data_IF_225942622169
#
_entry.id   IF_225942622169
#
_cell.length_a   1.000
_cell.length_b   1.000
_cell.length_c   1.000
_cell.angle_alpha   90.00
_cell.angle_beta   90.00
_cell.angle_gamma   90.00
#
_symmetry.space_group_name_H-M   'P 1'
#
loop_
_entity.id
_entity.type
_entity.pdbx_description
1 polymer ?
#
# COMPACT_ATOMS: atom_id res chain seq x y z
N UNK A 1 3.38 -4.81 6.29
CA UNK A 1 2.19 -4.50 5.99
C UNK A 1 1.77 -5.31 4.64
N UNK A 2 2.15 -4.42 3.30
CA UNK A 2 1.59 -4.37 2.04
C UNK A 2 2.74 -5.63 1.27
N UNK A 3 3.82 -6.05 1.89
CA UNK A 3 4.70 -6.94 1.75
C UNK A 3 4.69 -8.26 2.43
N UNK A 4 4.75 -9.36 1.46
CA UNK A 4 4.98 -10.60 1.72
C UNK A 4 6.08 -11.42 2.78
N UNK A 5 5.78 -11.86 3.89
CA UNK A 5 6.48 -12.35 4.85
C UNK A 5 5.78 -13.90 5.43
N UNK A 6 7.26 -14.78 5.34
CA UNK A 6 7.67 -16.16 5.64
C UNK A 6 6.02 -16.43 6.62
N UNK A 7 5.53 -15.87 7.61
CA UNK A 7 4.36 -15.99 8.44
C UNK A 7 2.96 -15.51 8.36
N UNK A 8 3.25 -14.78 7.25
CA UNK A 8 2.00 -13.84 6.85
C UNK A 8 1.62 -13.23 5.48
N UNK A 9 0.73 -13.58 4.74
CA UNK A 9 0.27 -12.88 3.37
C UNK A 9 0.91 -11.41 3.63
N UNK A 10 0.90 -10.49 2.77
CA UNK A 10 0.90 -8.85 2.37
C UNK A 10 -0.70 -8.84 2.31
N UNK A 11 -0.61 -7.81 2.94
CA UNK A 11 -2.76 -6.99 3.09
C UNK A 11 -2.75 -6.43 1.41
N UNK A 12 -4.16 -6.12 1.68
CA UNK A 12 -4.26 -5.45 0.27
C UNK A 12 -4.02 -4.05 0.34
N UNK A 13 -3.88 -3.02 -0.49
CA UNK A 13 -3.82 -1.82 0.06
C UNK A 13 -5.20 -1.52 0.37
N UNK A 14 -6.36 -1.63 0.12
CA UNK A 14 -7.23 -1.44 1.19
C UNK A 14 -7.12 -1.99 2.57
N UNK A 15 -6.85 -2.70 2.90
CA UNK A 15 -6.19 -3.17 4.09
C UNK A 15 -5.51 -2.88 5.03
N UNK A 16 -4.19 -2.48 3.95
CA UNK A 16 -3.25 -1.58 4.53
C UNK A 16 -3.84 0.15 4.98
N UNK A 17 -4.39 0.32 3.45
CA UNK A 17 -4.94 2.09 4.20
C UNK A 17 -6.04 1.62 5.58
N UNK A 18 -6.74 0.94 5.91
CA UNK A 18 -7.70 0.65 6.93
C UNK A 18 -7.34 0.83 7.81
N UNK A 19 -5.73 -0.14 7.87
CA UNK A 19 -4.91 0.20 9.62
C UNK A 19 -4.41 1.08 9.82
N UNK A 20 -3.52 1.77 8.74
CA UNK A 20 -2.76 3.17 9.01
C UNK A 20 -4.30 3.96 9.13
N UNK A 21 -5.21 4.24 9.27
CA UNK A 21 -6.70 5.03 9.04
C UNK A 21 -6.63 4.33 11.00
N UNK A 22 -6.57 3.25 11.44
CA UNK A 22 -7.12 2.97 12.89
C UNK A 22 -5.99 2.92 13.88
N UNK A 23 -5.06 3.45 13.45
CA UNK A 23 -3.65 3.72 13.85
C UNK A 23 -3.59 4.89 14.15
N UNK A 24 -4.23 5.99 13.84
CA UNK A 24 -4.16 6.96 13.67
C UNK A 24 -4.70 8.09 15.46
N UNK A 25 -3.09 8.45 15.85
CA UNK A 25 -2.87 9.09 17.39
C UNK A 25 -2.86 8.15 18.64
N UNK A 26 -2.36 7.01 17.81
CA UNK A 26 -2.06 5.36 18.66
C UNK A 26 -0.60 5.11 18.33
N UNK A 27 -0.54 4.74 17.18
CA UNK A 27 0.56 3.88 16.35
C UNK A 27 1.28 5.00 15.50
N UNK A 28 0.12 5.77 14.78
CA UNK A 28 0.70 6.60 13.77
C UNK A 28 0.53 8.31 14.67
N UNK A 29 1.42 9.36 14.21
CA UNK A 29 1.11 10.31 14.30
C UNK A 29 -0.13 11.27 13.60
N UNK A 30 -1.35 11.66 14.25
CA UNK A 30 -2.51 12.11 13.11
C UNK A 30 -2.06 12.95 12.43
N UNK A 31 -1.06 13.93 12.19
CA UNK A 31 -0.79 14.71 11.12
C UNK A 31 -0.08 14.13 10.02
N UNK A 32 0.11 12.92 10.33
CA UNK A 32 1.09 12.48 8.96
C UNK A 32 0.27 11.09 8.59
N UNK A 33 -0.94 11.20 9.00
CA UNK A 33 -1.60 10.10 8.64
C UNK A 33 -2.24 10.85 8.08
N UNK A 34 -3.30 12.28 8.19
CA UNK A 34 -4.22 13.36 7.53
C UNK A 34 -3.07 13.63 6.13
N UNK A 35 -1.95 14.13 6.22
CA UNK A 35 -0.60 14.40 4.98
C UNK A 35 -1.15 12.84 3.97
N UNK A 36 -0.95 11.79 4.45
CA UNK A 36 -1.12 10.90 3.71
C UNK A 36 -1.69 10.36 3.17
N UNK A 37 -2.93 10.24 3.54
CA UNK A 37 -4.36 10.56 2.67
C UNK A 37 -4.58 11.84 2.15
N UNK A 38 -4.26 12.83 2.39
CA UNK A 38 -4.46 14.04 1.54
C UNK A 38 -3.66 13.82 0.41
N UNK A 39 -2.34 13.19 0.46
CA UNK A 39 -1.47 12.98 -1.04
C UNK A 39 -2.13 11.90 -1.85
N UNK A 40 -2.49 10.59 -0.93
CA UNK A 40 -3.08 9.88 -1.56
C UNK A 40 -4.14 10.16 -3.03
N UNK A 41 -5.19 11.08 -1.95
CA UNK A 41 -6.36 11.15 -2.67
C UNK A 41 -6.12 12.48 -4.01
N UNK A 42 -4.61 12.83 -3.93
CA UNK A 42 -4.01 13.61 -5.01
C UNK A 42 -3.46 12.81 -5.73
N UNK A 43 -2.91 11.72 -5.27
CA UNK A 43 -2.20 11.08 -6.70
C UNK A 43 -2.38 9.61 -5.97
N UNK A 44 -3.28 8.88 -6.87
CA UNK A 44 -3.82 7.35 -6.55
C UNK A 44 -2.84 6.31 -7.04
N UNK A 45 -2.07 6.97 -7.94
CA UNK A 45 -1.02 6.30 -8.86
C UNK A 45 -0.10 5.57 -7.79
N UNK A 46 0.40 6.31 -6.47
CA UNK A 46 1.58 5.93 -6.07
C UNK A 46 1.21 4.57 -5.27
N UNK A 47 0.21 3.52 -5.32
CA UNK A 47 0.31 2.21 -4.90
C UNK A 47 -0.35 1.56 -5.77
N UNK A 48 -0.31 2.21 -6.95
CA UNK A 48 -0.10 0.59 -8.03
C UNK A 48 0.49 0.41 -8.00
N UNK A 49 0.27 -1.58 -7.93
CA UNK A 49 1.71 -2.08 -8.14
C UNK A 49 2.18 -1.64 -9.50
N UNK A 50 3.31 -1.58 -9.66
CA UNK A 50 3.97 -1.53 -11.04
C UNK A 50 3.46 -3.19 -12.01
N UNK A 51 2.79 -2.53 -12.90
CA UNK A 51 2.08 -3.37 -13.61
C UNK A 51 3.37 -4.81 -14.17
N UNK A 52 2.95 -5.61 -13.92
CA UNK A 52 3.90 -6.53 -14.35
C UNK A 52 4.67 -6.42 -15.72
N UNK A 53 5.77 -5.60 -15.89
CA UNK A 53 6.26 -6.18 -16.99
C UNK A 53 6.32 -7.21 -17.80
N UNK A 54 5.27 -7.47 -18.88
CA UNK A 54 5.28 -9.08 -19.58
C UNK A 54 6.15 -9.02 -20.19
N UNK A 55 7.49 -9.14 -19.43
CA UNK A 55 8.44 -10.01 -20.26
C UNK A 55 7.87 -11.41 -20.45
N UNK A 56 7.31 -11.71 -22.05
CA UNK A 56 6.73 -12.38 -22.31
C UNK A 56 7.87 -13.32 -22.87
N UNK A 57 8.74 -14.07 -22.49
CA UNK A 57 9.61 -14.43 -22.45
C UNK A 57 9.14 -16.08 -23.65
N UNK A 58 8.69 -15.94 -24.73
CA UNK A 58 7.97 -16.66 -26.01
C UNK A 58 9.49 -17.79 -25.68
N UNK A 59 9.66 -18.98 -24.99
CA UNK A 59 9.97 -20.55 -25.19
C UNK A 59 9.26 -21.12 -26.07
N UNK A 60 10.07 -21.12 -27.55
CA UNK A 60 10.36 -22.21 -28.81
C UNK A 60 10.28 -23.26 -28.39
#
# INVERSE_FOLDING_TARGET
MTSDRPYRPALSIEQAAAEVRNGRGTQFAPQVVDAFFAVLRRRPLIFEPESPSFEATAAG
#
